data_IF_609735216821
#
_entry.id   IF_609735216821
#
_cell.length_a   1.000
_cell.length_b   1.000
_cell.length_c   1.000
_cell.angle_alpha   90.00
_cell.angle_beta   90.00
_cell.angle_gamma   90.00
#
_symmetry.space_group_name_H-M   'P 1'
#
loop_
_entity.id
_entity.type
_entity.pdbx_description
1 polymer ?
#
# COMPACT_ATOMS: atom_id res chain seq x y z
N UNK A 1 -7.47 -28.21 0.27
CA UNK A 1 -8.47 -27.36 0.51
C UNK A 1 -8.80 -27.96 -1.44
N UNK A 2 -9.91 -27.63 -1.46
CA UNK A 2 -11.44 -27.52 -2.34
C UNK A 2 -11.06 -26.29 -3.45
N UNK A 3 -10.30 -25.67 -4.48
CA UNK A 3 -10.21 -24.67 -5.04
C UNK A 3 -11.56 -23.89 -4.83
N UNK A 4 -12.91 -24.09 -5.07
CA UNK A 4 -13.78 -23.81 -4.68
C UNK A 4 -13.69 -23.08 -3.15
N UNK A 5 -13.75 -23.85 -2.29
CA UNK A 5 -13.43 -23.42 -0.87
C UNK A 5 -12.79 -22.33 -0.43
N UNK A 6 -11.51 -21.92 -1.32
CA UNK A 6 -10.58 -21.29 -1.27
C UNK A 6 -11.26 -19.64 -2.10
N UNK A 7 -11.97 -20.23 -2.95
CA UNK A 7 -12.91 -18.68 -3.76
C UNK A 7 -13.65 -17.88 -2.60
N UNK A 8 -14.76 -19.20 -2.26
CA UNK A 8 -15.54 -18.95 -1.47
C UNK A 8 -14.94 -17.87 0.31
N UNK A 9 -14.01 -18.63 0.92
CA UNK A 9 -13.25 -18.14 1.59
C UNK A 9 -12.79 -16.15 1.36
N UNK A 10 -12.30 -16.34 0.08
CA UNK A 10 -11.91 -15.32 -0.17
C UNK A 10 -13.07 -14.03 -0.52
N UNK A 11 -13.77 -14.57 -1.54
CA UNK A 11 -15.28 -13.31 -1.65
C UNK A 11 -16.04 -13.42 -0.84
N UNK A 12 -15.92 -14.11 0.59
CA UNK A 12 -16.62 -14.06 1.77
C UNK A 12 -15.90 -13.55 2.98
N UNK A 13 -14.99 -12.85 2.31
CA UNK A 13 -13.97 -12.36 3.86
C UNK A 13 -15.08 -10.28 3.99
N UNK A 14 -14.28 -10.14 5.36
CA UNK A 14 -15.03 -9.22 5.66
C UNK A 14 -14.91 -7.92 5.01
N UNK A 15 -13.60 -7.71 4.29
CA UNK A 15 -13.43 -6.51 3.67
C UNK A 15 -14.19 -6.81 2.31
N UNK A 16 -13.86 -7.93 1.58
CA UNK A 16 -14.65 -7.91 -0.02
C UNK A 16 -16.04 -8.07 0.41
N UNK A 17 -16.59 -8.02 1.73
CA UNK A 17 -17.86 -7.96 2.00
C UNK A 17 -18.56 -7.04 2.30
N UNK A 18 -17.97 -5.77 2.53
CA UNK A 18 -17.93 -4.70 3.02
C UNK A 18 -17.63 -3.86 2.23
N UNK A 19 -17.01 -3.95 0.85
CA UNK A 19 -16.75 -3.16 -0.32
C UNK A 19 -18.39 -3.54 -1.05
N UNK A 20 -18.60 -4.37 -1.40
CA UNK A 20 -19.82 -4.76 -1.87
C UNK A 20 -20.58 -4.35 -1.13
N UNK A 21 -21.15 -4.16 0.01
CA UNK A 21 -22.01 -3.27 0.87
C UNK A 21 -21.87 -2.40 0.28
N UNK A 22 -20.65 -1.20 0.43
CA UNK A 22 -20.64 0.24 -0.41
C UNK A 22 -20.86 0.77 -1.14
N UNK A 23 -20.81 -0.40 -2.32
CA UNK A 23 -21.37 -0.80 -3.71
C UNK A 23 -22.83 -0.59 -3.86
N UNK A 24 -23.61 -1.36 -3.16
CA UNK A 24 -24.68 -1.38 -2.81
C UNK A 24 -25.13 -0.55 -2.39
N UNK A 25 -25.00 0.33 -1.30
CA UNK A 25 -25.23 1.61 -0.60
C UNK A 25 -25.31 2.67 -1.87
N UNK A 26 -24.66 2.45 -2.40
CA UNK A 26 -24.13 3.87 -3.84
C UNK A 26 -25.16 3.23 -4.28
N UNK A 27 -25.39 2.54 -5.12
CA UNK A 27 -26.47 1.73 -5.67
C UNK A 27 -28.51 2.29 -5.63
N UNK A 28 -28.53 1.60 -4.55
CA UNK A 28 -29.65 1.75 -4.13
C UNK A 28 -30.12 3.38 -3.29
N UNK A 29 -28.94 4.54 -3.80
CA UNK A 29 -28.72 6.11 -3.38
C UNK A 29 -29.50 5.76 -2.26
N UNK A 30 -28.79 5.30 -0.90
CA UNK A 30 -28.58 4.98 0.36
C UNK A 30 -27.87 6.83 0.92
N UNK A 31 -29.05 7.47 1.55
CA UNK A 31 -28.55 8.36 2.34
C UNK A 31 -27.80 8.20 3.87
N UNK A 32 -26.66 7.22 3.73
CA UNK A 32 -25.69 6.81 4.09
C UNK A 32 -24.62 7.92 4.37
N UNK A 33 -24.56 8.71 4.95
CA UNK A 33 -23.29 9.93 4.82
C UNK A 33 -22.54 9.29 6.27
N UNK A 34 -21.58 9.31 5.96
CA UNK A 34 -20.58 8.92 7.45
C UNK A 34 -20.05 10.55 7.60
N UNK A 35 -20.38 11.36 8.72
CA UNK A 35 -19.85 12.22 9.07
C UNK A 35 -18.32 12.25 8.92
N UNK A 36 -18.55 14.05 8.47
CA UNK A 36 -16.56 14.38 8.67
C UNK A 36 -15.85 14.38 9.76
N UNK A 37 -16.39 14.24 11.06
CA UNK A 37 -15.84 14.11 12.04
C UNK A 37 -15.47 12.48 12.23
N UNK A 38 -16.30 11.39 12.04
CA UNK A 38 -16.25 10.05 12.12
C UNK A 38 -15.12 9.99 10.73
N UNK A 39 -14.79 10.33 9.56
CA UNK A 39 -14.04 10.40 8.54
C UNK A 39 -12.92 10.72 9.23
N UNK A 40 -12.41 11.82 9.95
CA UNK A 40 -11.03 12.33 10.60
C UNK A 40 -10.73 11.50 11.36
N UNK A 41 -11.40 11.24 12.60
CA UNK A 41 -11.27 10.33 13.52
C UNK A 41 -11.25 8.90 13.22
N UNK A 42 -11.47 8.24 12.18
CA UNK A 42 -11.28 6.84 11.96
C UNK A 42 -9.71 7.06 11.01
N UNK A 43 -9.44 8.14 10.52
CA UNK A 43 -8.37 7.85 9.61
C UNK A 43 -7.31 8.42 10.60
N UNK A 44 -7.33 9.43 11.76
CA UNK A 44 -6.25 9.32 12.61
C UNK A 44 -6.28 8.30 13.53
N UNK A 45 -7.10 7.33 14.11
CA UNK A 45 -7.66 5.46 14.61
C UNK A 45 -6.66 4.89 13.76
N UNK A 46 -6.94 4.70 12.76
CA UNK A 46 -6.00 3.91 11.53
C UNK A 46 -4.58 4.27 11.35
N UNK A 47 -4.21 5.24 11.19
CA UNK A 47 -3.07 5.72 10.93
C UNK A 47 -1.77 5.58 12.53
N UNK A 48 -2.75 5.23 13.41
CA UNK A 48 -2.34 5.29 14.91
C UNK A 48 -2.01 3.29 14.93
N UNK A 49 -3.43 2.91 14.76
CA UNK A 49 -3.52 1.17 15.05
C UNK A 49 -2.41 0.92 13.78
N UNK A 50 -2.00 1.06 12.75
CA UNK A 50 -1.18 0.58 11.80
C UNK A 50 0.20 0.87 12.49
N UNK A 51 0.68 2.30 12.67
CA UNK A 51 1.53 2.30 13.35
C UNK A 51 2.15 1.34 14.43
N UNK A 52 1.07 0.94 15.45
CA UNK A 52 1.28 0.08 16.30
C UNK A 52 1.51 -1.11 16.17
N UNK A 53 0.50 -1.84 15.02
CA UNK A 53 1.09 -2.78 14.32
C UNK A 53 2.39 -3.44 14.23
N UNK A 54 2.89 -1.90 13.37
CA UNK A 54 4.11 -2.17 13.18
C UNK A 54 5.35 -2.16 13.57
N UNK A 55 5.24 -1.74 15.15
CA UNK A 55 6.05 -1.39 16.57
C UNK A 55 5.71 -3.03 16.66
N UNK A 56 4.77 -3.60 17.11
CA UNK A 56 4.71 -4.61 17.58
C UNK A 56 5.07 -6.09 17.05
N UNK A 57 5.44 -5.49 15.95
CA UNK A 57 6.28 -6.94 15.08
C UNK A 57 7.52 -6.73 14.91
N UNK A 58 8.77 -5.24 15.30
CA UNK A 58 9.49 -5.15 15.19
C UNK A 58 10.35 -5.90 16.47
N UNK A 59 9.37 -5.65 17.75
CA UNK A 59 9.73 -5.60 18.94
C UNK A 59 10.05 -7.43 19.27
N UNK A 60 9.79 -8.11 18.78
CA UNK A 60 9.49 -9.39 18.55
C UNK A 60 10.27 -10.35 18.19
N UNK A 61 11.34 -9.60 16.94
CA UNK A 61 11.73 -10.29 15.72
C UNK A 61 13.16 -9.92 15.89
N UNK A 62 14.18 -10.93 15.44
CA UNK A 62 15.72 -11.06 15.46
C UNK A 62 16.04 -10.23 14.26
N UNK A 63 16.71 -9.24 14.65
CA UNK A 63 17.38 -8.32 13.33
C UNK A 63 17.81 -9.09 12.42
N UNK A 64 18.55 -9.81 12.66
CA UNK A 64 19.36 -10.49 11.63
C UNK A 64 18.49 -11.14 10.39
N UNK A 65 17.56 -11.59 11.05
CA UNK A 65 16.31 -12.53 9.75
C UNK A 65 15.74 -11.10 8.71
N UNK A 66 15.52 -10.25 9.58
CA UNK A 66 14.72 -9.18 8.87
C UNK A 66 15.68 -8.03 7.49
N UNK A 67 16.82 -8.24 7.71
CA UNK A 67 17.78 -7.42 6.48
C UNK A 67 17.57 -8.03 5.42
N UNK A 68 17.71 -9.29 5.07
CA UNK A 68 17.60 -9.90 3.70
C UNK A 68 15.92 -9.51 3.01
N UNK A 69 14.20 -9.79 3.94
CA UNK A 69 13.48 -9.28 3.49
C UNK A 69 13.48 -7.81 3.57
N UNK A 70 14.22 -7.08 4.43
CA UNK A 70 14.09 -5.30 4.59
C UNK A 70 15.31 -5.20 3.11
N UNK A 71 15.65 -5.38 2.58
CA UNK A 71 16.53 -5.07 1.16
C UNK A 71 15.87 -5.80 0.42
N UNK A 72 14.95 -6.70 -0.12
CA UNK A 72 14.14 -6.93 -1.21
C UNK A 72 13.16 -6.03 -1.09
N UNK A 73 12.28 -5.52 0.00
CA UNK A 73 11.87 -4.51 -0.49
C UNK A 73 12.08 -3.54 -0.39
N UNK A 74 12.84 -2.79 -0.57
CA UNK A 74 13.92 -1.34 -0.71
C UNK A 74 14.04 -1.75 -1.63
N UNK A 75 14.60 -2.97 -2.94
CA UNK A 75 14.64 -3.03 -4.02
C UNK A 75 13.43 -2.76 -4.45
N UNK A 76 12.23 -3.50 -4.40
CA UNK A 76 10.85 -3.43 -4.82
C UNK A 76 10.13 -1.73 -5.13
N UNK A 77 10.57 -1.36 -3.88
CA UNK A 77 9.63 0.23 -3.70
C UNK A 77 10.67 0.77 -4.55
N UNK A 78 11.94 1.01 -4.71
CA UNK A 78 12.48 2.00 -6.10
C UNK A 78 12.24 1.21 -6.85
N UNK A 79 12.50 0.07 -7.40
CA UNK A 79 12.82 -0.43 -8.58
C UNK A 79 10.88 -0.44 -9.38
N UNK A 80 10.03 -0.53 -8.68
CA UNK A 80 8.83 -0.78 -9.32
C UNK A 80 8.12 0.77 -9.82
N UNK A 81 8.37 1.74 -9.20
CA UNK A 81 7.79 3.28 -9.94
C UNK A 81 8.95 3.45 -10.97
N UNK A 82 10.01 3.03 -10.98
CA UNK A 82 11.36 3.29 -12.02
C UNK A 82 10.83 2.84 -13.56
N UNK A 83 10.89 1.44 -13.40
CA UNK A 83 10.27 0.83 -14.32
C UNK A 83 8.73 0.90 -14.85
N UNK A 84 8.16 1.69 -13.51
CA UNK A 84 6.55 1.63 -14.78
C UNK A 84 6.75 3.10 -15.38
N UNK A 85 7.50 3.45 -14.58
CA UNK A 85 8.25 5.09 -15.55
C UNK A 85 8.59 5.05 -16.63
N UNK A 86 9.70 4.47 -16.48
CA UNK A 86 10.52 3.90 -18.16
C UNK A 86 9.41 3.31 -18.86
N UNK A 87 8.74 2.42 -18.70
CA UNK A 87 7.94 1.85 -19.87
C UNK A 87 6.45 2.64 -20.13
N UNK A 88 5.76 3.86 -19.66
CA UNK A 88 5.18 4.61 -19.10
C UNK A 88 5.54 5.57 -20.68
N UNK A 89 6.91 6.22 -20.38
CA UNK A 89 7.47 6.93 -21.34
C UNK A 89 8.07 6.47 -22.45
N UNK A 90 8.46 5.34 -22.52
CA UNK A 90 9.56 4.12 -23.83
C UNK A 90 7.48 4.12 -24.35
N UNK A 91 7.39 2.77 -23.87
CA UNK A 91 6.04 2.11 -24.71
C UNK A 91 4.68 2.89 -24.86
N UNK A 92 4.17 3.38 -23.87
CA UNK A 92 3.13 4.38 -23.08
C UNK A 92 2.83 5.81 -24.22
N UNK A 93 4.20 6.01 -24.31
CA UNK A 93 4.49 7.62 -25.07
C UNK A 93 3.88 8.46 -23.79
N UNK A 94 3.37 8.22 -22.96
CA UNK A 94 2.48 8.92 -21.89
C UNK A 94 3.87 10.62 -21.45
N UNK A 95 3.04 12.01 -21.18
CA UNK A 95 4.19 13.11 -20.96
C UNK A 95 4.40 12.55 -19.91
N UNK A 96 5.04 14.05 -19.48
CA UNK A 96 6.48 13.87 -18.02
C UNK A 96 5.75 13.61 -16.58
N UNK A 97 4.29 14.31 -16.79
CA UNK A 97 3.33 14.41 -15.67
C UNK A 97 2.64 13.41 -14.99
N UNK A 98 1.74 12.48 -16.29
CA UNK A 98 1.25 11.61 -16.43
C UNK A 98 1.99 9.96 -15.69
N UNK A 99 2.82 10.13 -16.59
CA UNK A 99 4.21 8.83 -16.70
C UNK A 99 4.41 8.78 -15.04
N UNK A 100 4.60 10.00 -14.56
CA UNK A 100 5.14 9.91 -13.40
C UNK A 100 4.47 9.81 -11.97
N UNK A 101 3.06 10.58 -12.36
CA UNK A 101 1.45 10.31 -11.31
C UNK A 101 1.37 8.48 -11.29
N UNK A 102 1.23 7.84 -12.65
CA UNK A 102 0.64 6.11 -12.59
C UNK A 102 2.28 5.78 -12.02
N UNK A 103 3.60 6.05 -12.57
CA UNK A 103 4.18 5.64 -11.42
C UNK A 103 4.26 5.41 -10.42
N UNK A 104 3.76 7.09 -9.31
CA UNK A 104 3.72 6.55 -7.99
C UNK A 104 2.78 5.73 -7.49
N UNK A 105 1.47 5.76 -8.36
CA UNK A 105 0.18 5.24 -7.73
C UNK A 105 0.53 3.44 -7.71
N UNK A 106 1.81 2.96 -8.65
CA UNK A 106 2.77 1.61 -8.71
C UNK A 106 3.35 1.51 -7.94
N UNK A 107 4.33 2.38 -7.18
CA UNK A 107 5.23 2.73 -6.27
C UNK A 107 4.52 2.80 -5.07
N UNK A 108 3.01 2.91 -4.63
CA UNK A 108 2.57 2.68 -3.53
C UNK A 108 1.69 1.32 -3.41
N UNK A 109 1.30 0.81 -2.78
CA UNK A 109 1.16 -0.23 -1.70
C UNK A 109 -0.12 -0.32 -1.12
N UNK A 110 -1.10 -1.55 -1.07
CA UNK A 110 -2.34 -1.70 -0.86
C UNK A 110 -2.31 -2.32 0.46
N UNK A 111 -2.43 -1.69 1.53
CA UNK A 111 -2.45 -2.05 2.85
C UNK A 111 -4.00 -3.08 3.18
N UNK A 112 -4.74 -2.83 1.91
CA UNK A 112 -6.18 -3.53 2.31
C UNK A 112 -5.95 -5.19 1.57
N UNK A 113 -5.19 -4.73 0.60
CA UNK A 113 -4.73 -6.34 -0.33
C UNK A 113 -3.76 -7.18 0.96
N UNK A 114 -2.76 -6.37 1.21
CA UNK A 114 -1.76 -6.84 2.10
C UNK A 114 -2.17 -7.37 3.69
N UNK A 115 -3.26 -6.87 3.86
CA UNK A 115 -4.21 -7.11 5.34
C UNK A 115 -5.07 -8.69 5.03
N UNK A 116 -5.98 -8.26 3.57
CA UNK A 116 -6.27 -9.34 3.16
C UNK A 116 -5.53 -10.74 2.48
N UNK A 117 -4.45 -10.84 2.20
CA UNK A 117 -3.38 -11.46 2.43
C UNK A 117 -2.80 -12.03 3.70
N UNK A 118 -2.68 -11.57 4.57
CA UNK A 118 -2.48 -12.41 6.24
C UNK A 118 -3.69 -13.08 6.52
N UNK A 119 -4.98 -12.38 6.60
CA UNK A 119 -6.52 -12.74 6.62
C UNK A 119 -6.64 -14.47 6.23
N UNK A 120 -6.03 -14.04 4.74
CA UNK A 120 -6.38 -15.64 3.90
C UNK A 120 -5.12 -16.59 4.72
N UNK A 121 -3.91 -16.21 4.89
CA UNK A 121 -3.04 -16.80 5.15
C UNK A 121 -3.20 -17.80 6.97
N UNK A 122 -3.87 -16.58 7.63
CA UNK A 122 -4.70 -16.97 9.01
C UNK A 122 -5.46 -18.12 9.01
N UNK A 123 -6.28 -18.11 7.43
CA UNK A 123 -7.70 -19.10 7.44
C UNK A 123 -7.06 -20.40 7.03
N UNK A 124 -5.98 -20.23 6.51
CA UNK A 124 -5.50 -21.60 6.05
C UNK A 124 -4.34 -22.38 6.63
N UNK A 125 -3.75 -21.21 7.78
CA UNK A 125 -3.25 -22.09 9.01
C UNK A 125 -1.75 -22.15 8.28
N UNK A 126 -0.94 -20.93 7.16
CA UNK A 126 0.26 -20.88 6.84
C UNK A 126 0.37 -19.55 7.81
N UNK A 127 1.55 -19.88 8.73
CA UNK A 127 2.37 -18.66 9.47
C UNK A 127 3.17 -17.42 8.69
N UNK A 128 2.96 -16.62 9.35
CA UNK A 128 4.11 -15.38 8.56
C UNK A 128 5.05 -15.04 9.77
N UNK A 129 5.88 -13.81 9.23
CA UNK A 129 6.75 -12.99 10.53
C UNK A 129 6.13 -12.13 10.76
N UNK A 130 6.46 -11.86 12.42
CA UNK A 130 5.26 -10.52 12.67
C UNK A 130 5.84 -9.05 12.09
N UNK A 131 7.06 -9.42 11.38
CA UNK A 131 7.52 -8.22 11.10
C UNK A 131 6.97 -7.92 9.55
N UNK A 132 6.17 -8.70 9.17
CA UNK A 132 5.62 -8.35 7.77
C UNK A 132 4.83 -6.99 7.60
N UNK A 133 4.17 -6.45 8.49
CA UNK A 133 3.82 -5.04 8.49
C UNK A 133 4.65 -4.39 8.21
N UNK A 134 5.95 -4.68 8.62
CA UNK A 134 6.98 -2.95 8.93
C UNK A 134 7.25 -3.42 7.40
N UNK A 135 7.62 -4.38 7.02
CA UNK A 135 7.99 -4.25 5.35
C UNK A 135 7.29 -3.75 4.34
N UNK A 136 5.99 -4.04 4.72
CA UNK A 136 4.95 -2.67 3.86
C UNK A 136 5.34 -1.82 4.09
N UNK A 137 5.53 -1.06 4.85
CA UNK A 137 6.43 0.28 5.23
C UNK A 137 7.08 0.93 4.65
N UNK A 138 8.07 -0.29 4.96
CA UNK A 138 9.84 0.14 4.06
C UNK A 138 9.46 -0.37 2.53
N UNK A 139 7.99 -1.07 1.81
CA UNK A 139 8.26 -0.53 0.67
C UNK A 139 7.66 0.35 -0.05
N UNK A 140 6.29 1.21 1.02
CA UNK A 140 5.91 2.61 0.48
C UNK A 140 6.18 3.03 0.45
N UNK A 141 7.67 3.63 1.69
CA UNK A 141 8.42 5.04 1.50
C UNK A 141 9.13 5.19 0.06
N UNK A 142 9.60 4.65 0.02
CA UNK A 142 10.81 4.60 -0.89
C UNK A 142 10.02 4.76 -2.56
N UNK A 143 8.91 3.87 -2.24
CA UNK A 143 8.36 4.22 -3.94
C UNK A 143 7.55 5.07 -4.10
N UNK A 144 6.76 6.25 -3.05
CA UNK A 144 6.15 7.37 -3.07
C UNK A 144 7.26 8.61 -3.55
N UNK A 145 8.33 8.48 -2.55
CA UNK A 145 9.47 9.22 -2.67
C UNK A 145 10.32 9.38 -3.94
N UNK A 146 10.89 8.05 -4.77
CA UNK A 146 10.88 7.91 -5.87
C UNK A 146 10.19 8.50 -7.04
N UNK A 147 8.85 8.64 -6.83
CA UNK A 147 7.97 8.81 -7.81
C UNK A 147 7.72 10.65 -8.18
N UNK A 148 7.71 10.80 -6.67
CA UNK A 148 7.95 12.41 -6.54
C UNK A 148 8.78 13.18 -6.73
N UNK A 149 10.11 12.48 -6.37
CA UNK A 149 11.55 12.94 -7.07
C UNK A 149 11.68 12.73 -9.08
N UNK A 150 11.00 11.81 -9.20
CA UNK A 150 10.91 11.68 -10.95
C UNK A 150 10.56 12.97 -11.35
N UNK A 151 8.84 13.07 -11.00
CA UNK A 151 7.90 14.56 -11.14
C UNK A 151 8.56 15.44 -10.76
N UNK A 152 9.17 15.87 -9.91
CA UNK A 152 10.03 16.92 -9.76
C UNK A 152 11.37 17.49 -10.41
N UNK A 153 12.15 16.39 -10.88
CA UNK A 153 13.14 16.55 -11.40
C UNK A 153 12.70 16.65 -12.73
N UNK A 154 11.61 16.06 -13.57
CA UNK A 154 11.69 16.30 -15.01
C UNK A 154 10.81 17.47 -15.35
N UNK A 155 9.89 17.91 -14.49
CA UNK A 155 8.95 19.04 -14.41
C UNK A 155 9.42 20.31 -13.98
N UNK A 156 10.68 20.49 -13.54
CA UNK A 156 11.62 21.40 -13.48
C UNK A 156 11.85 22.09 -11.89
N UNK A 157 10.71 21.67 -11.26
CA UNK A 157 10.51 22.49 -9.92
C UNK A 157 11.19 21.49 -9.13
N UNK A 158 12.69 23.16 -9.03
CA UNK A 158 13.82 22.57 -8.40
C UNK A 158 13.43 22.93 -6.64
N UNK A 159 13.06 22.02 -6.76
CA UNK A 159 12.27 21.62 -4.86
C UNK A 159 13.98 20.68 -4.49
N UNK A 160 14.35 20.97 -3.00
CA UNK A 160 14.97 20.47 -2.37
C UNK A 160 14.61 19.11 -2.11
N UNK A 161 15.82 18.35 -1.98
CA UNK A 161 15.36 16.46 -1.79
C UNK A 161 14.65 16.65 -0.48
N UNK A 162 14.58 17.58 0.16
CA UNK A 162 13.85 18.00 1.83
C UNK A 162 12.90 18.26 2.02
N UNK A 163 12.29 18.85 0.51
CA UNK A 163 10.63 19.33 0.58
C UNK A 163 10.13 17.73 -0.20
N UNK A 164 10.46 16.95 -0.63
CA UNK A 164 10.22 15.56 -0.86
C UNK A 164 9.99 14.75 0.31
N UNK A 165 11.09 14.79 0.92
CA UNK A 165 11.00 14.33 2.60
C UNK A 165 10.03 14.59 3.72
N UNK A 166 9.73 15.99 3.24
CA UNK A 166 8.39 16.52 3.84
C UNK A 166 6.99 16.25 3.17
N UNK A 167 7.11 15.52 2.07
CA UNK A 167 5.82 14.93 1.82
C UNK A 167 5.53 13.36 2.14
N UNK A 168 6.53 12.88 2.48
CA UNK A 168 6.44 11.23 2.67
C UNK A 168 6.58 11.31 4.41
#
# INVERSE_FOLDING_TARGET
>A
MDPLELVRINLFSPMVTAFVLGIIATLVKSDLKIPEALYSSLSIYLLLAIGLERRAGLATSNFADLIGPMLATLVLGVGIPLWSYAILRGMGKFDIANAAAIAAHYGSVSAVTFTASLTFLDTVGVSYEGYMPTLLTVLEVPGIAVALLIAQMRLGNSSSLGAVIHEV
#
